data_IF_748254537624
#
_entry.id   IF_748254537624
#
_cell.length_a   1.000
_cell.length_b   1.000
_cell.length_c   1.000
_cell.angle_alpha   90.00
_cell.angle_beta   90.00
_cell.angle_gamma   90.00
#
_symmetry.space_group_name_H-M   'P 1'
#
loop_
_entity.id
_entity.type
_entity.pdbx_description
1 polymer ?
#
# COMPACT_ATOMS: atom_id res chain seq x y z
N UNK A 1 0.37 9.35 7.46
CA UNK A 1 1.48 8.71 7.18
C UNK A 1 1.79 8.10 8.54
N UNK A 2 2.62 6.67 8.64
CA UNK A 2 3.36 6.32 9.74
C UNK A 2 4.44 5.21 9.42
N UNK A 3 4.92 5.62 9.78
CA UNK A 3 6.67 5.03 10.25
C UNK A 3 7.88 5.22 10.09
N UNK A 4 8.85 4.28 10.84
CA UNK A 4 10.25 4.88 11.76
C UNK A 4 10.96 5.61 10.44
N UNK A 5 10.74 5.71 9.33
CA UNK A 5 11.73 6.35 8.03
C UNK A 5 11.03 7.98 8.07
N UNK A 6 9.88 8.31 8.91
CA UNK A 6 9.41 9.66 8.85
C UNK A 6 10.09 10.63 9.09
N UNK A 7 10.64 11.66 8.68
CA UNK A 7 11.73 12.54 8.93
C UNK A 7 10.87 13.30 10.78
N UNK A 8 11.70 13.31 11.18
CA UNK A 8 10.98 13.35 12.90
C UNK A 8 10.73 15.23 12.78
N UNK A 9 11.28 15.87 11.74
CA UNK A 9 10.69 16.97 11.94
C UNK A 9 9.49 17.18 11.21
N UNK A 10 8.62 16.27 10.42
CA UNK A 10 7.30 16.21 10.04
C UNK A 10 6.46 15.43 11.02
N UNK A 11 6.86 14.67 11.82
CA UNK A 11 6.36 14.28 12.97
C UNK A 11 5.24 15.28 13.79
N UNK A 12 3.92 14.84 14.15
CA UNK A 12 2.61 15.53 14.28
C UNK A 12 2.46 16.70 13.36
N UNK A 13 3.00 16.77 12.73
CA UNK A 13 2.82 18.12 11.77
C UNK A 13 1.78 17.16 10.52
N UNK A 14 0.47 17.94 9.95
CA UNK A 14 -0.07 18.15 9.17
C UNK A 14 0.06 18.60 7.85
N UNK A 15 -0.35 18.33 6.42
CA UNK A 15 0.28 18.66 5.23
C UNK A 15 -1.18 18.64 4.39
N UNK A 16 -1.48 20.10 3.87
CA UNK A 16 -2.79 19.55 3.29
C UNK A 16 -2.16 19.21 1.67
N UNK A 17 -3.65 18.41 1.04
CA UNK A 17 -2.87 18.19 -0.06
C UNK A 17 -3.78 18.96 -1.25
N UNK A 18 -3.41 19.44 -2.15
CA UNK A 18 -4.23 20.30 -3.56
C UNK A 18 -4.71 19.19 -4.16
N UNK A 19 -6.21 19.20 -4.52
CA UNK A 19 -7.28 18.59 -4.60
C UNK A 19 -7.23 19.26 -6.32
N UNK A 20 -7.96 18.23 -6.88
CA UNK A 20 -8.47 19.09 -8.52
C UNK A 20 -9.94 19.61 -8.10
N UNK A 21 -10.00 20.62 -8.99
CA UNK A 21 -11.04 21.47 -9.20
C UNK A 21 -12.95 21.36 -8.62
N UNK A 22 -12.49 19.48 -8.96
CA UNK A 22 -13.74 18.65 -9.38
C UNK A 22 -14.12 18.52 -7.78
N UNK A 23 -13.22 17.77 -7.27
CA UNK A 23 -12.96 17.36 -5.76
C UNK A 23 -12.98 18.59 -4.50
N UNK A 24 -12.28 19.68 -4.86
CA UNK A 24 -12.92 20.88 -4.05
C UNK A 24 -14.24 21.18 -4.13
N UNK A 25 -14.52 21.80 -5.43
CA UNK A 25 -16.08 21.70 -5.91
C UNK A 25 -17.36 20.85 -4.96
N UNK A 26 -16.71 19.72 -4.55
CA UNK A 26 -17.41 18.44 -4.32
C UNK A 26 -17.57 18.31 -2.78
N UNK A 27 -16.68 19.36 -1.90
CA UNK A 27 -16.35 19.62 -0.34
C UNK A 27 -15.49 18.37 -0.02
N UNK A 28 -14.54 17.62 -1.35
CA UNK A 28 -13.56 16.72 -0.55
C UNK A 28 -12.90 17.40 0.49
N UNK A 29 -12.35 16.67 1.47
CA UNK A 29 -11.17 17.01 1.97
C UNK A 29 -10.12 15.47 2.30
N UNK A 30 -8.93 16.15 2.67
CA UNK A 30 -7.78 15.04 2.63
C UNK A 30 -6.81 16.18 3.19
N UNK A 31 -6.89 15.24 4.42
CA UNK A 31 -5.75 15.54 5.61
C UNK A 31 -4.60 14.73 5.69
N UNK A 32 -3.35 15.01 5.77
CA UNK A 32 -2.25 13.72 5.58
C UNK A 32 -1.33 14.25 6.95
N UNK A 33 -1.31 13.42 7.98
CA UNK A 33 -0.94 13.61 9.31
C UNK A 33 0.65 12.88 9.44
N UNK A 34 1.50 12.66 9.68
CA UNK A 34 2.76 12.03 9.40
C UNK A 34 3.26 11.84 11.46
N UNK A 35 3.08 11.00 11.40
CA UNK A 35 3.86 10.39 12.38
C UNK A 35 5.68 9.34 12.19
N UNK A 36 5.96 9.68 13.38
CA UNK A 36 7.40 8.65 13.38
C UNK A 36 7.73 8.00 14.43
N UNK A 37 6.92 6.45 13.81
CA UNK A 37 6.60 5.10 14.92
C UNK A 37 6.62 4.36 14.21
N UNK A 38 6.55 2.98 14.42
CA UNK A 38 5.91 1.72 14.06
C UNK A 38 4.95 1.82 14.36
N UNK A 39 3.83 0.81 13.24
CA UNK A 39 2.42 0.96 13.00
C UNK A 39 1.78 0.47 14.53
N UNK A 40 2.13 -0.53 15.05
CA UNK A 40 2.16 -1.09 16.49
C UNK A 40 1.92 -0.16 17.20
N UNK A 41 3.16 0.59 17.87
CA UNK A 41 3.37 1.78 18.69
C UNK A 41 1.87 2.72 17.85
N UNK A 42 1.59 3.31 16.88
CA UNK A 42 1.04 3.92 16.90
C UNK A 42 -0.52 3.18 17.16
N UNK A 43 -0.96 2.52 16.95
CA UNK A 43 -2.12 1.17 17.49
C UNK A 43 -2.31 1.69 18.97
N UNK A 44 -0.95 1.52 20.12
CA UNK A 44 -0.95 1.68 21.12
C UNK A 44 -1.15 3.36 21.69
N UNK A 45 -1.41 4.08 20.73
CA UNK A 45 -1.29 5.52 21.04
C UNK A 45 -2.86 6.17 21.52
N UNK A 46 -2.58 6.67 22.59
CA UNK A 46 -3.98 7.68 22.83
C UNK A 46 -5.40 8.28 21.39
N UNK A 47 -4.32 8.88 20.09
CA UNK A 47 -4.99 9.49 18.99
C UNK A 47 -5.16 8.01 17.67
N UNK A 48 -4.80 7.04 18.20
CA UNK A 48 -5.17 5.85 17.37
C UNK A 48 -6.96 6.04 16.91
N UNK A 49 -7.20 5.67 16.36
CA UNK A 49 -8.38 5.97 15.42
C UNK A 49 -8.24 3.99 14.29
N UNK A 50 -8.71 3.10 14.15
CA UNK A 50 -8.62 2.22 13.19
C UNK A 50 -9.15 2.96 11.73
N UNK A 51 -8.54 2.52 10.70
CA UNK A 51 -8.75 2.81 9.59
C UNK A 51 -9.58 1.98 8.80
N UNK A 52 -10.57 3.04 8.20
CA UNK A 52 -11.40 1.64 7.23
C UNK A 52 -10.77 1.06 5.89
N UNK A 53 -9.28 1.76 5.69
CA UNK A 53 -8.41 0.71 5.24
C UNK A 53 -7.19 1.40 5.53
N UNK A 54 -6.00 0.27 5.64
CA UNK A 54 -4.64 0.65 6.14
C UNK A 54 -4.19 0.24 4.57
N UNK A 55 -3.02 1.33 4.09
CA UNK A 55 -2.08 0.74 2.99
C UNK A 55 -0.83 0.82 3.34
N UNK A 56 -0.10 -0.12 3.36
CA UNK A 56 1.38 -0.31 3.32
C UNK A 56 2.33 -0.19 2.05
N UNK A 57 3.12 1.02 1.58
CA UNK A 57 3.08 1.46 0.52
C UNK A 57 4.85 0.47 0.14
N UNK A 58 4.91 -0.15 -0.57
CA UNK A 58 6.24 -1.28 -0.85
C UNK A 58 7.10 -1.40 0.67
N UNK A 59 6.33 -1.56 1.63
CA UNK A 59 6.62 -2.27 2.63
C UNK A 59 7.90 -3.27 3.16
N UNK A 60 8.34 -4.39 2.13
CA UNK A 60 9.65 -4.98 2.11
C UNK A 60 9.07 -5.71 3.18
N UNK A 61 8.08 -6.59 3.36
CA UNK A 61 7.95 -7.45 4.46
C UNK A 61 9.31 -8.75 4.07
N UNK A 62 9.38 -8.93 3.02
CA UNK A 62 10.25 -9.57 2.71
C UNK A 62 11.63 -9.75 3.45
N UNK A 63 11.81 -8.53 3.41
CA UNK A 63 13.22 -7.69 4.43
C UNK A 63 13.70 -8.91 5.47
N UNK A 64 12.58 -8.94 5.97
CA UNK A 64 13.15 -10.38 7.22
C UNK A 64 13.99 -11.89 6.93
N UNK A 65 13.58 -11.65 5.74
CA UNK A 65 14.51 -12.83 5.08
C UNK A 65 16.03 -12.56 5.07
N UNK A 66 16.35 -11.01 5.12
CA UNK A 66 17.82 -10.57 5.03
C UNK A 66 18.39 -10.32 6.10
N UNK A 67 17.35 -9.25 7.30
CA UNK A 67 17.52 -8.85 8.17
C UNK A 67 16.69 -9.26 9.40
N UNK A 68 16.40 -9.91 9.85
CA UNK A 68 15.35 -10.80 10.88
C UNK A 68 15.65 -9.81 12.51
N UNK A 69 16.88 -9.12 12.59
CA UNK A 69 16.88 -8.14 13.70
C UNK A 69 16.69 -6.46 13.65
N UNK A 70 16.19 -6.00 12.16
CA UNK A 70 15.68 -4.88 11.91
C UNK A 70 14.02 -5.03 11.59
N UNK A 71 14.01 -6.55 11.82
CA UNK A 71 12.12 -6.60 11.45
C UNK A 71 11.50 -6.23 12.18
N UNK A 72 10.65 -5.05 11.84
CA UNK A 72 9.40 -4.16 12.37
C UNK A 72 8.19 -4.65 12.35
N UNK A 73 7.73 -5.44 11.19
CA UNK A 73 6.50 -5.61 10.84
C UNK A 73 5.82 -6.73 11.38
N UNK A 74 6.36 -7.58 12.16
CA UNK A 74 5.66 -8.76 12.21
C UNK A 74 4.79 -8.38 13.66
N UNK A 75 5.11 -7.57 14.10
CA UNK A 75 4.47 -6.61 15.25
C UNK A 75 2.97 -6.42 14.72
N UNK A 76 3.40 -5.06 13.92
CA UNK A 76 2.48 -4.62 13.41
C UNK A 76 1.30 -5.26 12.54
N UNK A 77 1.55 -6.61 11.87
CA UNK A 77 1.09 -7.28 11.23
C UNK A 77 0.15 -8.11 12.27
N UNK A 78 0.56 -8.72 12.89
CA UNK A 78 -0.02 -9.17 14.13
C UNK A 78 -1.24 -8.37 14.91
N UNK A 79 -0.76 -6.94 14.88
CA UNK A 79 -1.67 -5.94 15.91
C UNK A 79 -2.85 -6.04 14.54
N UNK A 80 -2.96 -5.83 13.41
CA UNK A 80 -3.86 -5.46 12.72
C UNK A 80 -4.80 -6.57 11.91
N UNK A 81 -4.08 -7.93 12.11
CA UNK A 81 -5.00 -9.23 11.99
C UNK A 81 -5.89 -9.14 13.28
N UNK A 82 -5.25 -8.87 14.61
CA UNK A 82 -5.82 -8.79 15.88
C UNK A 82 -7.01 -8.24 16.10
N UNK A 83 -6.77 -6.89 15.08
CA UNK A 83 -8.01 -6.15 15.26
C UNK A 83 -8.63 -5.98 13.54
N UNK A 84 -8.66 -6.89 13.09
CA UNK A 84 -9.24 -7.45 11.79
C UNK A 84 -9.17 -5.97 10.64
N UNK A 85 -8.41 -5.41 10.69
CA UNK A 85 -8.10 -4.02 9.37
C UNK A 85 -8.08 -4.92 8.16
N UNK A 86 -8.83 -4.08 7.43
CA UNK A 86 -8.57 -3.95 5.75
C UNK A 86 -7.59 -3.33 5.36
N UNK A 87 -6.33 -4.66 4.62
CA UNK A 87 -4.94 -3.65 4.32
C UNK A 87 -4.55 -3.73 2.92
N UNK A 88 -4.07 -3.42 2.37
CA UNK A 88 -3.26 -3.45 1.15
C UNK A 88 -2.54 -3.33 1.14
N UNK A 89 -1.09 -4.07 0.52
CA UNK A 89 -0.17 -3.77 0.34
C UNK A 89 0.27 -3.83 -1.03
N UNK A 90 1.37 -2.35 -1.38
CA UNK A 90 2.30 -2.40 -2.44
C UNK A 90 3.49 -3.32 -2.34
N UNK A 91 3.86 -3.67 -3.54
CA UNK A 91 5.65 -3.68 -4.05
C UNK A 91 6.11 -3.41 -5.06
N UNK A 92 7.72 -3.41 -5.73
CA UNK A 92 8.26 -2.79 -6.48
C UNK A 92 7.98 -3.85 -8.01
N UNK A 93 7.33 -5.20 -7.39
CA UNK A 93 7.56 -5.84 -8.19
C UNK A 93 6.44 -7.34 -7.70
N UNK A 94 6.81 -7.99 -9.02
CA UNK A 94 5.72 -9.29 -8.87
C UNK A 94 6.57 -10.69 -7.88
N UNK A 95 7.70 -10.22 -7.78
CA UNK A 95 8.90 -11.25 -7.14
C UNK A 95 8.36 -11.20 -5.17
N UNK A 96 8.61 -9.70 -5.55
CA UNK A 96 8.34 -9.41 -4.27
C UNK A 96 7.14 -9.11 -3.57
N UNK A 97 6.36 -8.81 -4.31
CA UNK A 97 4.90 -8.93 -4.30
C UNK A 97 4.05 -10.52 -4.02
N UNK A 98 4.58 -10.89 -4.26
CA UNK A 98 4.53 -12.71 -3.73
C UNK A 98 5.28 -12.85 -2.26
N UNK A 99 6.67 -13.17 -2.14
CA UNK A 99 6.99 -13.33 -0.91
C UNK A 99 6.58 -12.01 0.14
N UNK A 100 6.24 -10.84 0.09
CA UNK A 100 5.11 -10.32 0.98
C UNK A 100 3.67 -11.00 1.38
N UNK A 101 3.42 -11.08 0.38
CA UNK A 101 2.19 -11.84 0.66
C UNK A 101 2.16 -13.29 1.64
N UNK A 102 3.32 -14.02 0.94
CA UNK A 102 3.24 -15.64 2.22
C UNK A 102 4.02 -14.90 2.89
N UNK A 103 4.47 -13.88 3.63
CA UNK A 103 5.04 -13.77 5.07
C UNK A 103 3.97 -12.93 5.53
N UNK A 104 3.31 -12.21 4.84
CA UNK A 104 2.29 -11.81 5.61
C UNK A 104 0.66 -13.28 6.32
N UNK A 105 0.73 -13.90 5.44
CA UNK A 105 0.13 -15.43 5.42
C UNK A 105 0.75 -15.90 7.14
N UNK A 106 2.23 -16.23 6.59
CA UNK A 106 2.75 -16.68 7.86
C UNK A 106 2.92 -16.04 8.62
N UNK A 107 2.76 -14.96 9.15
CA UNK A 107 2.23 -14.17 10.46
C UNK A 107 0.76 -14.66 11.10
N UNK A 108 0.25 -15.34 10.64
CA UNK A 108 -1.17 -15.98 10.91
C UNK A 108 -2.02 -14.71 10.47
N UNK A 109 -2.14 -13.89 9.83
CA UNK A 109 -2.70 -12.81 9.36
C UNK A 109 -4.13 -13.16 8.47
N UNK A 110 -5.16 -12.24 8.22
CA UNK A 110 -6.11 -12.42 7.63
C UNK A 110 -6.02 -13.00 6.32
N UNK A 111 -6.70 -13.66 5.99
CA UNK A 111 -6.93 -14.59 4.62
C UNK A 111 -6.81 -13.14 3.47
N UNK A 112 -5.78 -13.55 2.75
CA UNK A 112 -6.05 -12.94 1.44
C UNK A 112 -7.40 -12.50 0.58
N UNK A 113 -7.89 -11.11 0.56
CA UNK A 113 -9.10 -10.61 -0.26
C UNK A 113 -8.51 -10.55 -1.88
N UNK A 114 -7.84 -10.01 -1.97
CA UNK A 114 -7.01 -9.76 -3.20
C UNK A 114 -5.65 -10.50 -3.63
N UNK A 115 -5.72 -11.56 -4.39
CA UNK A 115 -3.81 -12.23 -4.45
C UNK A 115 -2.61 -11.11 -4.28
N UNK A 116 -1.70 -11.47 -4.61
CA UNK A 116 -0.63 -10.86 -5.76
C UNK A 116 -1.26 -10.73 -7.15
N UNK A 117 -1.15 -9.55 -7.15
CA UNK A 117 -1.65 -9.00 -8.39
C UNK A 117 -0.78 -8.00 -9.06
N UNK A 118 -0.80 -7.70 -10.36
CA UNK A 118 -0.45 -6.46 -10.77
C UNK A 118 -1.13 -5.14 -10.72
N UNK A 119 -0.77 -3.90 -9.81
CA UNK A 119 -1.30 -2.86 -9.56
C UNK A 119 -2.07 -2.44 -10.85
N UNK A 120 -3.35 -2.33 -11.01
CA UNK A 120 -3.78 -1.49 -12.15
C UNK A 120 -3.70 -0.09 -11.61
N UNK A 121 -3.08 0.70 -10.56
CA UNK A 121 -2.86 1.62 -10.24
C UNK A 121 -1.47 2.17 -10.13
N UNK A 122 -0.84 1.19 -10.90
CA UNK A 122 1.35 1.79 -10.85
C UNK A 122 1.00 3.06 -11.27
N UNK A 123 2.21 3.34 -11.44
CA UNK A 123 3.22 4.65 -12.22
C UNK A 123 3.22 4.04 -13.31
N UNK A 124 2.70 4.65 -14.81
CA UNK A 124 3.02 4.33 -15.48
C UNK A 124 4.49 5.02 -16.41
N UNK A 125 5.33 5.70 -15.12
CA UNK A 125 6.51 6.11 -15.79
C UNK A 125 7.36 5.07 -15.14
N UNK A 126 8.04 4.67 -16.20
CA UNK A 126 9.23 4.02 -15.66
C UNK A 126 10.46 4.58 -14.69
N UNK A 127 10.82 4.26 -13.89
CA UNK A 127 11.87 4.64 -12.82
C UNK A 127 12.84 3.62 -13.05
N UNK A 128 14.50 4.55 -13.49
CA UNK A 128 15.47 3.78 -13.16
C UNK A 128 15.27 3.02 -12.17
N UNK A 129 16.17 2.26 -11.94
CA UNK A 129 17.10 1.43 -11.10
C UNK A 129 18.44 1.91 -10.92
N UNK A 130 18.82 2.56 -9.63
CA UNK A 130 20.46 3.28 -9.39
C UNK A 130 21.55 1.75 -9.80
N UNK A 131 21.31 1.05 -9.28
CA UNK A 131 22.12 0.05 -8.54
C UNK A 131 22.39 -1.32 -10.18
N UNK A 132 21.42 -1.34 -10.85
CA UNK A 132 21.49 -2.00 -11.56
C UNK A 132 21.48 -1.26 -13.34
N UNK A 133 22.39 -1.07 -13.81
CA UNK A 133 22.40 -0.41 -15.04
C UNK A 133 21.54 -0.86 -16.39
N UNK A 134 20.54 -0.33 -16.48
CA UNK A 134 19.49 -0.72 -17.46
C UNK A 134 17.88 -1.41 -17.02
N UNK A 135 17.70 -1.51 -15.80
CA UNK A 135 16.78 -1.58 -15.45
C UNK A 135 15.56 -0.59 -14.99
N UNK A 136 14.44 -0.73 -15.42
CA UNK A 136 13.79 -0.59 -15.20
C UNK A 136 12.09 -0.44 -14.54
N UNK A 137 11.36 -0.09 -13.11
CA UNK A 137 10.54 -0.09 -12.70
C UNK A 137 9.73 0.36 -12.72
N UNK A 138 8.27 0.57 -12.33
CA UNK A 138 6.80 0.91 -12.10
C UNK A 138 6.88 1.09 -10.91
N UNK A 139 6.83 2.58 -9.88
CA UNK A 139 6.11 2.61 -8.38
C UNK A 139 4.83 1.67 -8.36
N UNK A 140 4.41 0.86 -6.99
CA UNK A 140 3.83 0.30 -6.36
C UNK A 140 2.98 -0.67 -7.78
N UNK A 141 4.30 -1.75 -8.47
CA UNK A 141 3.84 -2.21 -9.52
C UNK A 141 3.33 -3.30 -9.43
N UNK A 142 2.99 -4.14 -8.13
CA UNK A 142 1.90 -4.98 -8.05
C UNK A 142 1.48 -4.55 -6.71
N UNK A 143 0.31 -5.43 -6.16
CA UNK A 143 -0.47 -5.14 -4.52
C UNK A 143 -1.32 -6.32 -4.50
N UNK A 144 -1.50 -6.64 -2.97
CA UNK A 144 -2.07 -7.82 -1.89
C UNK A 144 -3.07 -6.92 -0.78
N UNK A 145 -4.31 -7.69 -1.29
CA UNK A 145 -4.85 -7.53 -0.27
C UNK A 145 -5.58 -8.07 0.89
N UNK A 146 -5.56 -7.98 2.29
CA UNK A 146 -6.16 -8.56 3.09
C UNK A 146 -7.73 -8.15 4.04
N UNK A 147 -8.46 -8.71 4.51
CA UNK A 147 -9.22 -8.37 5.77
C UNK A 147 -10.63 -9.31 5.85
N UNK A 148 -11.26 -9.06 6.37
CA UNK A 148 -12.45 -9.59 6.73
C UNK A 148 -13.23 -9.87 5.76
N UNK A 149 -13.66 -10.45 4.87
CA UNK A 149 -14.58 -10.58 4.01
C UNK A 149 -15.74 -10.09 4.03
N UNK A 150 -16.48 -9.95 5.39
CA UNK A 150 -18.25 -9.86 5.51
C UNK A 150 -18.42 -8.83 5.59
N UNK A 151 -17.76 -7.30 5.50
CA UNK A 151 -19.04 -5.87 4.99
C UNK A 151 -17.80 -4.72 4.62
N UNK A 152 -17.16 -5.52 3.76
CA UNK A 152 -16.48 -4.31 2.85
C UNK A 152 -17.79 -3.08 2.08
N UNK A 153 -16.98 -1.88 1.97
CA UNK A 153 -18.17 -0.99 1.37
C UNK A 153 -19.01 -1.53 0.26
N UNK A 154 -19.51 -0.75 -0.64
CA UNK A 154 -20.60 -1.54 -1.84
C UNK A 154 -19.59 -0.99 -2.89
N UNK A 155 -19.18 -1.67 -3.21
CA UNK A 155 -18.44 -1.57 -4.83
C UNK A 155 -18.81 0.23 -5.55
N UNK A 156 -17.67 1.19 -5.89
CA UNK A 156 -18.19 2.24 -6.07
C UNK A 156 -19.14 2.11 -7.55
N UNK A 157 -19.87 2.71 -7.89
CA UNK A 157 -20.92 2.25 -9.05
C UNK A 157 -20.37 2.65 -10.12
N UNK A 158 -19.46 1.92 -11.10
CA UNK A 158 -18.52 2.16 -11.99
C UNK A 158 -17.32 1.42 -12.23
N UNK A 159 -17.11 1.04 -11.27
CA UNK A 159 -15.73 -0.04 -11.47
C UNK A 159 -16.15 -1.31 -11.45
N UNK A 160 -16.22 -1.45 -12.98
CA UNK A 160 -16.25 -3.06 -13.15
C UNK A 160 -14.65 -3.69 -13.42
N UNK A 161 -13.79 -4.65 -13.05
CA UNK A 161 -12.49 -4.87 -12.49
C UNK A 161 -12.04 -5.09 -14.14
N UNK A 162 -12.88 -5.36 -15.45
CA UNK A 162 -12.68 -5.38 -16.80
C UNK A 162 -12.11 -4.22 -17.08
N UNK A 163 -13.16 -2.99 -16.68
CA UNK A 163 -12.62 -1.29 -17.25
C UNK A 163 -11.17 -1.30 -16.67
N UNK A 164 -11.11 -1.79 -15.86
CA UNK A 164 -9.95 -1.19 -15.29
C UNK A 164 -9.11 -2.15 -15.95
N UNK A 165 -8.79 -3.12 -16.17
CA UNK A 165 -7.97 -4.33 -16.67
C UNK A 165 -7.77 -3.44 -18.57
N UNK A 166 -8.87 -3.50 -19.33
CA UNK A 166 -8.94 -2.38 -20.31
C UNK A 166 -8.15 -1.48 -20.49
N UNK A 167 -7.96 -0.42 -19.68
CA UNK A 167 -7.51 0.71 -19.28
C UNK A 167 -6.12 0.56 -19.35
N UNK A 168 -5.47 -0.52 -18.34
CA UNK A 168 -4.59 -0.88 -17.80
C UNK A 168 -3.40 -1.51 -19.50
N UNK A 169 -4.61 -2.26 -20.27
CA UNK A 169 -3.74 -3.02 -21.30
C UNK A 169 -3.83 -1.84 -22.39
N UNK A 170 -4.81 -1.03 -22.64
CA UNK A 170 -4.10 -0.23 -23.94
C UNK A 170 -3.50 0.77 -23.41
N UNK A 171 -3.14 1.34 -21.98
CA UNK A 171 -1.95 1.93 -21.70
C UNK A 171 -0.76 1.64 -22.20
N UNK A 172 -0.65 -0.05 -22.00
CA UNK A 172 0.64 -0.97 -22.40
C UNK A 172 1.07 -1.05 -24.10
N UNK A 173 -0.07 -1.23 -24.74
CA UNK A 173 0.07 -0.50 -26.44
C UNK A 173 0.74 0.56 -26.66
N UNK A 174 0.51 1.50 -26.05
CA UNK A 174 1.51 3.37 -26.04
C UNK A 174 2.49 3.23 -25.35
N UNK A 175 2.91 2.33 -24.64
CA UNK A 175 4.14 2.27 -24.07
C UNK A 175 5.19 1.19 -24.97
N UNK A 176 4.98 0.43 -25.34
CA UNK A 176 5.72 -0.28 -26.57
C UNK A 176 5.85 0.08 -27.77
N UNK A 177 5.62 1.27 -27.95
CA UNK A 177 5.36 1.91 -29.83
C UNK A 177 6.51 2.78 -29.38
N UNK A 178 7.64 3.05 -28.76
CA UNK A 178 8.74 4.29 -28.33
C UNK A 178 9.99 3.84 -28.40
#
# INVERSE_FOLDING_TARGET
MVGPSVPPSLSGTFSAVQLCNECQAAGCQIEMRYLTETYHGFMDSAIYQPPDLAVAFNAGLHHHLVDPEGETWRASLRRMAQARLRVGFTAYNAEECRVDAQTYEDAGAAPLTLGPVRNPFRSLRPHKEGFSAGYTYAWDACLFAAGDAGGGPAPLPGDNLESVKERSDENERLLVQR
#
